data_IF_191753602049
#
_entry.id   IF_191753602049
#
_cell.length_a   1.000
_cell.length_b   1.000
_cell.length_c   1.000
_cell.angle_alpha   90.00
_cell.angle_beta   90.00
_cell.angle_gamma   90.00
#
_symmetry.space_group_name_H-M   'P 1'
#
loop_
_entity.id
_entity.type
_entity.pdbx_description
1 polymer ?
#
# COMPACT_ATOMS: atom_id res chain seq x y z
N UNK A 1 13.79 -2.19 15.32
CA UNK A 1 12.41 -1.14 15.91
C UNK A 1 12.68 0.27 15.25
N UNK A 2 13.66 0.96 15.71
CA UNK A 2 14.35 2.25 15.14
C UNK A 2 14.61 2.66 13.40
N UNK A 3 15.09 1.83 13.01
CA UNK A 3 15.48 1.31 11.55
C UNK A 3 14.09 1.14 10.77
N UNK A 4 12.74 0.51 11.42
CA UNK A 4 11.58 0.71 11.14
C UNK A 4 10.92 1.64 10.93
N UNK A 5 10.81 2.45 12.21
CA UNK A 5 10.04 3.78 12.95
C UNK A 5 10.57 4.72 11.72
N UNK A 6 11.41 5.13 11.96
CA UNK A 6 12.37 6.57 10.89
C UNK A 6 11.84 5.77 9.30
N UNK A 7 12.16 4.58 8.85
CA UNK A 7 11.88 4.57 7.52
C UNK A 7 10.38 4.84 7.40
N UNK A 8 8.90 4.33 8.61
CA UNK A 8 7.69 4.17 8.19
C UNK A 8 7.65 6.03 8.01
N UNK A 9 8.16 6.61 9.31
CA UNK A 9 8.17 7.90 9.17
C UNK A 9 8.62 8.84 8.01
N UNK A 10 9.19 8.11 7.41
CA UNK A 10 10.04 8.82 5.94
C UNK A 10 9.21 8.42 4.81
N UNK A 11 8.24 7.51 5.10
CA UNK A 11 6.75 7.20 3.81
C UNK A 11 6.15 8.49 3.89
N UNK A 12 6.00 9.27 5.05
CA UNK A 12 5.03 10.94 5.04
C UNK A 12 5.76 11.47 5.93
N UNK A 13 6.48 12.22 6.26
CA UNK A 13 6.73 13.05 7.48
C UNK A 13 5.15 12.91 8.45
N UNK A 14 5.05 13.03 9.74
CA UNK A 14 4.03 13.59 10.43
C UNK A 14 3.28 14.41 10.33
N UNK A 15 3.63 15.49 10.00
CA UNK A 15 3.04 17.10 9.43
C UNK A 15 2.43 17.18 8.17
N UNK A 16 2.93 16.23 7.30
CA UNK A 16 2.11 15.94 6.27
C UNK A 16 1.64 14.94 5.42
N UNK A 17 0.79 14.59 7.13
CA UNK A 17 -0.05 12.99 7.00
C UNK A 17 -1.73 13.85 6.66
N UNK A 18 -2.29 13.58 5.93
CA UNK A 18 -3.87 13.55 5.54
C UNK A 18 -4.67 12.51 5.44
N UNK A 19 -5.93 12.45 5.82
CA UNK A 19 -7.39 11.55 5.70
C UNK A 19 -6.73 10.67 4.40
N UNK A 20 -6.21 11.49 3.10
CA UNK A 20 -6.06 10.86 2.01
C UNK A 20 -4.76 10.52 1.67
N UNK A 21 -4.10 10.47 2.47
CA UNK A 21 -2.29 9.61 2.07
C UNK A 21 -2.41 8.18 2.10
N UNK A 22 -2.93 7.60 2.63
CA UNK A 22 -3.18 5.70 2.61
C UNK A 22 -4.63 5.92 1.91
N UNK A 23 -4.61 4.61 0.86
CA UNK A 23 -5.62 3.82 0.17
C UNK A 23 -6.27 3.44 1.24
N UNK A 24 -7.92 3.92 1.52
CA UNK A 24 -8.65 2.95 2.20
C UNK A 24 -9.25 1.49 0.81
N UNK A 25 -9.23 1.79 0.26
CA UNK A 25 -9.88 0.98 -0.97
C UNK A 25 -9.55 0.40 -1.89
N UNK A 26 -8.10 0.19 -1.89
CA UNK A 26 -6.98 -0.18 -2.90
C UNK A 26 -5.82 -1.06 -1.94
N UNK A 27 -5.95 -2.28 -1.98
CA UNK A 27 -4.40 -3.40 -1.64
C UNK A 27 -4.33 -2.86 -0.20
N UNK A 28 -5.68 -3.06 0.88
CA UNK A 28 -5.26 -3.06 1.79
C UNK A 28 -4.29 -2.05 2.47
N UNK A 29 -4.33 -0.98 1.48
CA UNK A 29 -2.73 -0.08 2.04
C UNK A 29 -3.09 0.30 3.04
N UNK A 30 -4.05 1.25 3.78
CA UNK A 30 -4.44 1.90 5.22
C UNK A 30 -4.53 1.08 6.29
N UNK A 31 -5.10 -0.47 5.52
CA UNK A 31 -4.99 -1.58 6.99
C UNK A 31 -4.07 -1.76 7.39
N UNK A 32 -2.68 -2.37 6.37
CA UNK A 32 -1.43 -2.31 6.23
C UNK A 32 -0.81 -1.73 7.06
N UNK A 33 -0.62 -0.35 7.05
CA UNK A 33 0.37 0.62 7.46
C UNK A 33 -0.69 0.52 8.87
N UNK A 34 -1.58 0.33 9.50
CA UNK A 34 -1.94 0.63 10.70
C UNK A 34 -1.20 -0.54 11.94
N UNK A 35 -1.72 -1.60 11.01
CA UNK A 35 -1.21 -3.45 11.05
C UNK A 35 0.41 -3.03 11.59
N UNK A 36 1.10 -2.72 10.71
CA UNK A 36 2.76 -2.64 10.69
C UNK A 36 3.28 -1.57 12.08
N UNK A 37 2.73 -0.36 12.00
CA UNK A 37 3.05 0.07 13.12
C UNK A 37 2.27 -0.30 14.13
N UNK A 38 1.30 -0.86 14.31
CA UNK A 38 0.78 -1.65 15.78
C UNK A 38 1.64 -2.72 16.10
N UNK A 39 2.16 -3.36 14.87
CA UNK A 39 3.27 -4.38 15.70
C UNK A 39 4.45 -4.19 16.16
N UNK A 40 4.98 -3.17 15.53
CA UNK A 40 6.18 -2.18 16.34
C UNK A 40 5.68 -1.80 17.21
N UNK A 41 4.77 -1.08 18.06
CA UNK A 41 4.42 -0.74 18.95
C UNK A 41 4.08 -1.24 19.89
N UNK A 42 3.65 -2.63 19.59
CA UNK A 42 3.32 -3.74 20.86
C UNK A 42 4.63 -4.47 20.97
N UNK A 43 5.68 -4.85 19.86
CA UNK A 43 6.63 -5.40 20.19
C UNK A 43 7.54 -4.44 21.11
N UNK A 44 7.76 -2.93 20.94
CA UNK A 44 8.26 -1.57 21.80
C UNK A 44 7.85 -1.99 23.16
N UNK A 45 6.48 -1.68 23.22
CA UNK A 45 5.76 -2.00 24.59
C UNK A 45 5.88 -3.50 25.63
N UNK A 46 6.22 -4.51 25.07
CA UNK A 46 6.48 -5.54 25.41
C UNK A 46 7.69 -5.55 26.12
N UNK A 47 8.69 -4.73 25.51
CA UNK A 47 10.16 -4.81 25.90
C UNK A 47 10.20 -4.18 26.74
N UNK A 48 9.61 -3.26 26.69
CA UNK A 48 9.68 -1.80 28.00
C UNK A 48 8.89 -2.43 29.30
N UNK A 49 7.54 -3.50 29.35
CA UNK A 49 7.43 -4.00 29.92
C UNK A 49 8.01 -5.33 31.05
N UNK A 50 9.18 -5.56 30.15
CA UNK A 50 10.03 -6.40 30.85
C UNK A 50 11.53 -6.23 31.00
N UNK A 51 11.61 -4.84 30.79
CA UNK A 51 12.58 -4.11 31.22
C UNK A 51 13.42 -3.59 32.48
N UNK A 52 14.02 -4.14 33.38
CA UNK A 52 14.89 -3.37 34.83
C UNK A 52 14.48 -2.35 34.30
N UNK A 53 14.40 -1.15 35.71
CA UNK A 53 13.60 0.22 36.27
C UNK A 53 14.53 0.95 35.46
N UNK A 54 16.09 0.32 35.63
CA UNK A 54 17.46 1.32 35.61
C UNK A 54 17.08 2.35 34.08
N UNK A 55 16.53 0.87 33.13
CA UNK A 55 16.66 1.37 31.72
C UNK A 55 15.41 1.74 31.57
N UNK A 56 14.20 1.89 31.60
CA UNK A 56 12.92 2.21 31.41
C UNK A 56 12.71 3.70 31.04
N UNK A 57 13.08 4.57 31.54
CA UNK A 57 13.17 5.94 31.70
C UNK A 57 13.75 6.24 29.72
N UNK A 58 15.05 5.84 29.74
CA UNK A 58 15.73 5.60 28.39
C UNK A 58 15.36 5.29 27.06
N UNK A 59 14.74 3.64 27.67
CA UNK A 59 14.33 3.09 26.16
C UNK A 59 12.50 3.66 26.09
N UNK A 60 11.54 4.28 27.21
CA UNK A 60 10.58 4.81 27.13
C UNK A 60 10.76 6.42 26.05
N UNK A 61 11.56 7.15 26.47
CA UNK A 61 12.13 8.23 25.68
C UNK A 61 12.94 8.08 24.08
N UNK A 62 13.56 6.89 24.14
CA UNK A 62 14.24 6.65 22.49
C UNK A 62 13.80 5.29 21.59
N UNK A 63 12.75 5.47 22.22
CA UNK A 63 12.20 4.14 21.49
C UNK A 63 11.01 4.22 21.39
N UNK A 64 10.07 3.90 22.52
CA UNK A 64 8.97 3.58 23.26
C UNK A 64 7.48 4.48 22.73
N UNK A 65 8.02 5.60 23.31
CA UNK A 65 7.07 6.87 22.65
C UNK A 65 7.63 7.24 21.76
N UNK A 66 8.48 7.19 20.78
CA UNK A 66 8.36 7.65 19.13
C UNK A 66 7.75 6.83 18.25
N UNK A 67 7.83 5.67 18.95
CA UNK A 67 7.09 4.51 18.20
C UNK A 67 5.64 4.39 18.32
N UNK A 68 4.78 4.49 19.62
CA UNK A 68 3.66 4.93 19.65
C UNK A 68 2.72 6.18 19.12
N UNK A 69 3.69 7.15 19.63
CA UNK A 69 3.18 8.93 18.77
C UNK A 69 2.90 8.48 17.15
N UNK A 70 3.84 7.77 16.60
CA UNK A 70 3.94 7.43 15.44
C UNK A 70 2.83 6.84 14.91
N UNK A 71 2.70 5.33 15.95
CA UNK A 71 1.61 4.86 15.07
C UNK A 71 0.33 4.95 15.52
N UNK A 72 0.01 6.06 16.35
CA UNK A 72 -1.38 6.50 16.99
C UNK A 72 -1.64 7.66 16.05
N UNK A 73 -0.50 8.16 15.51
CA UNK A 73 -0.94 9.62 14.85
C UNK A 73 -1.28 8.89 12.80
N UNK A 74 -0.66 7.95 12.96
CA UNK A 74 -1.05 7.48 11.44
C UNK A 74 -2.47 6.52 11.53
N UNK A 75 -2.63 5.77 12.59
CA UNK A 75 -3.97 5.11 12.78
C UNK A 75 -4.84 6.35 12.42
N UNK A 76 -4.55 7.38 13.54
CA UNK A 76 -5.32 8.88 13.58
C UNK A 76 -6.05 8.79 11.87
N UNK A 77 -5.14 9.42 10.83
CA UNK A 77 -5.45 9.78 9.49
C UNK A 77 -5.82 8.67 8.96
N UNK A 78 -5.30 7.53 8.90
CA UNK A 78 -6.29 6.25 8.48
C UNK A 78 -7.86 5.87 8.82
N UNK A 79 -7.95 6.33 10.19
CA UNK A 79 -9.36 6.18 10.90
C UNK A 79 -10.37 7.57 10.18
N UNK A 80 -9.74 9.04 9.90
CA UNK A 80 -10.29 10.03 9.13
C UNK A 80 -10.45 9.53 7.87
N UNK A 81 -9.42 8.67 6.69
CA UNK A 81 -9.71 8.10 5.90
C UNK A 81 -10.81 7.12 5.28
N UNK A 82 -10.77 6.35 6.43
CA UNK A 82 -12.20 5.45 6.38
C UNK A 82 -13.52 6.14 7.39
N UNK A 83 -13.46 7.20 7.95
CA UNK A 83 -14.74 8.18 8.10
C UNK A 83 -15.06 8.45 6.61
N UNK A 84 -13.96 9.42 6.05
CA UNK A 84 -14.75 9.84 4.79
C UNK A 84 -14.75 9.00 3.74
N UNK A 85 -14.31 7.74 3.61
CA UNK A 85 -14.42 6.91 2.46
C UNK A 85 -16.06 5.90 3.07
N UNK A 86 -16.51 5.64 4.09
CA UNK A 86 -18.34 5.00 4.55
C UNK A 86 -19.34 6.21 4.66
N UNK A 87 -18.16 7.58 5.20
CA UNK A 87 -19.29 8.34 4.75
C UNK A 87 -20.05 8.74 3.25
N UNK A 88 -18.64 8.83 2.62
CA UNK A 88 -19.52 8.68 0.86
C UNK A 88 -20.04 7.97 0.57
N UNK A 89 -20.28 6.81 1.04
CA UNK A 89 -20.34 5.34 1.00
C UNK A 89 -22.18 5.52 1.96
N UNK A 90 -22.38 6.35 2.53
CA UNK A 90 -23.70 6.16 3.38
C UNK A 90 -23.73 5.36 4.30
N UNK A 91 -22.49 4.49 4.88
CA UNK A 91 -23.14 3.94 6.21
C UNK A 91 -22.65 4.17 7.19
N UNK A 92 -22.78 3.37 8.68
CA UNK A 92 -23.26 3.94 9.93
C UNK A 92 -21.46 3.61 9.82
N UNK A 93 -20.54 2.78 9.69
CA UNK A 93 -19.59 2.70 9.84
C UNK A 93 -18.15 4.22 10.00
N UNK A 94 -19.22 4.99 9.28
CA UNK A 94 -18.54 6.20 9.31
C UNK A 94 -18.32 6.83 10.57
N UNK A 95 -19.37 6.72 11.26
CA UNK A 95 -19.85 7.15 12.62
C UNK A 95 -18.53 6.86 13.51
N UNK A 96 -18.55 5.47 13.42
CA UNK A 96 -17.58 4.52 14.53
C UNK A 96 -16.11 5.16 14.77
N UNK A 97 -15.63 5.13 13.01
CA UNK A 97 -14.73 6.37 12.89
C UNK A 97 -14.51 7.37 12.80
N UNK A 98 -15.20 7.91 13.14
CA UNK A 98 -14.87 9.57 13.79
C UNK A 98 -15.29 9.09 14.84
N UNK A 99 -15.73 8.78 16.05
CA UNK A 99 -15.46 8.25 17.45
C UNK A 99 -14.11 7.78 17.69
N UNK A 100 -13.41 7.05 16.56
CA UNK A 100 -12.29 6.52 16.64
C UNK A 100 -11.05 7.53 16.09
N UNK A 101 -11.50 8.33 15.02
CA UNK A 101 -10.18 9.53 15.14
C UNK A 101 -10.31 10.44 16.52
N UNK A 102 -11.22 10.86 17.02
CA UNK A 102 -11.65 11.61 18.34
C UNK A 102 -10.58 10.68 19.49
N UNK A 103 -10.82 10.07 19.56
CA UNK A 103 -10.12 8.61 20.66
C UNK A 103 -8.65 9.07 20.45
N UNK A 104 -8.35 8.78 19.63
CA UNK A 104 -6.99 8.65 18.89
C UNK A 104 -6.37 10.15 18.80
N UNK A 105 -7.01 11.05 18.64
CA UNK A 105 -6.03 12.85 18.80
C UNK A 105 -6.46 13.00 20.51
N UNK A 106 -6.82 12.64 21.43
CA UNK A 106 -6.77 12.45 22.53
C UNK A 106 -5.96 11.52 23.32
N UNK A 107 -5.43 10.47 22.61
CA UNK A 107 -4.55 9.52 22.67
C UNK A 107 -3.17 10.23 22.27
N UNK A 108 -2.97 10.79 21.59
CA UNK A 108 -1.94 12.13 21.15
C UNK A 108 -1.44 13.23 22.37
N UNK A 109 -2.51 13.84 22.66
CA UNK A 109 -2.45 14.40 24.25
C UNK A 109 -1.97 13.94 25.22
N UNK A 110 -2.67 12.82 25.79
CA UNK A 110 -2.11 11.93 26.60
C UNK A 110 -0.49 11.01 26.45
N UNK A 111 -0.19 11.11 25.45
CA UNK A 111 0.86 10.33 24.98
C UNK A 111 2.43 11.62 25.67
N UNK A 112 1.72 12.79 24.95
CA UNK A 112 2.70 14.14 25.51
C UNK A 112 2.82 14.07 27.01
N UNK A 113 1.47 13.57 27.78
CA UNK A 113 1.10 14.47 28.70
C UNK A 113 2.42 13.05 29.67
N UNK A 114 2.55 11.90 29.80
CA UNK A 114 3.21 11.31 29.95
C UNK A 114 4.60 11.09 29.74
N UNK A 115 4.53 11.54 28.65
CA UNK A 115 6.36 12.18 28.27
C UNK A 115 6.55 13.35 29.09
N UNK A 116 5.64 14.57 29.60
CA UNK A 116 6.15 15.96 30.24
C UNK A 116 6.02 15.99 31.56
N UNK A 117 5.06 14.88 32.23
CA UNK A 117 4.96 15.14 33.55
C UNK A 117 5.15 13.52 34.40
N UNK A 118 5.26 12.56 34.03
CA UNK A 118 5.33 11.01 34.16
C UNK A 118 6.40 10.64 34.44
N UNK A 119 7.03 10.82 33.51
CA UNK A 119 8.43 10.60 32.66
C UNK A 119 10.00 11.02 33.51
N UNK A 120 10.41 10.36 34.65
CA UNK A 120 11.24 11.13 35.41
C UNK A 120 11.18 12.40 36.00
N UNK A 121 9.46 12.10 36.75
CA UNK A 121 9.00 13.65 37.71
C UNK A 121 9.58 15.00 36.76
N UNK A 122 9.05 14.75 35.48
CA UNK A 122 8.89 16.07 34.25
C UNK A 122 10.14 15.98 33.86
N UNK A 123 11.65 15.54 34.13
CA UNK A 123 12.96 15.44 33.54
C UNK A 123 12.77 16.47 32.35
N UNK A 124 11.96 16.17 30.89
CA UNK A 124 11.98 16.39 29.69
C UNK A 124 10.67 17.49 29.39
N UNK A 125 9.84 17.65 30.69
CA UNK A 125 9.07 19.21 30.33
C UNK A 125 9.11 19.76 29.13
N UNK A 126 7.82 19.88 28.16
CA UNK A 126 7.72 20.35 26.99
C UNK A 126 8.43 19.92 25.87
N UNK A 127 9.37 18.91 25.71
CA UNK A 127 10.39 18.47 24.90
C UNK A 127 9.44 18.06 23.25
N UNK A 128 7.92 17.61 24.32
CA UNK A 128 7.13 17.48 22.90
C UNK A 128 6.32 18.25 22.86
N UNK A 129 6.64 19.49 23.00
CA UNK A 129 5.05 20.57 22.60
C UNK A 129 4.76 21.47 21.26
N UNK A 130 5.60 20.84 20.58
CA UNK A 130 5.65 20.47 19.14
C UNK A 130 3.91 20.65 18.50
N UNK A 131 3.51 21.48 18.00
CA UNK A 131 2.31 21.61 16.93
C UNK A 131 2.53 20.43 15.75
N UNK A 132 1.59 19.63 15.52
CA UNK A 132 2.70 18.64 14.70
C UNK A 132 0.91 17.77 14.13
N UNK A 133 -0.32 18.39 14.53
CA UNK A 133 -1.58 17.78 13.63
C UNK A 133 -2.24 18.97 13.55
N UNK A 134 -2.92 18.83 11.86
CA UNK A 134 -3.92 19.82 11.36
C UNK A 134 -3.24 21.16 10.52
N UNK A 135 -1.82 20.65 10.11
CA UNK A 135 -1.13 21.68 9.12
C UNK A 135 -1.72 21.81 7.77
N UNK A 136 -1.99 23.61 7.11
CA UNK A 136 -2.72 23.66 6.21
C UNK A 136 -1.67 24.32 4.78
N UNK A 137 -0.55 24.61 5.49
CA UNK A 137 0.28 25.30 5.06
C UNK A 137 1.48 25.14 5.76
N UNK A 138 2.72 25.43 5.24
CA UNK A 138 4.14 24.99 5.26
C UNK A 138 4.38 25.34 6.96
N UNK A 139 3.91 26.22 7.63
CA UNK A 139 3.91 26.71 9.07
C UNK A 139 2.75 26.13 9.95
N UNK A 140 3.68 25.62 11.15
CA UNK A 140 2.87 24.80 12.39
C UNK A 140 1.62 25.46 12.80
N UNK A 141 0.32 25.12 12.86
CA UNK A 141 -0.78 25.33 13.49
C UNK A 141 -0.55 25.77 14.85
N UNK A 142 -1.25 27.12 15.06
CA UNK A 142 -1.03 27.51 16.88
C UNK A 142 -1.49 26.24 17.43
N UNK A 143 -2.52 25.88 17.07
CA UNK A 143 -2.79 24.41 18.05
C UNK A 143 -2.76 23.28 17.45
N UNK A 144 -2.99 21.89 17.93
CA UNK A 144 -3.05 20.67 17.09
C UNK A 144 -4.45 20.54 17.20
N UNK A 145 -4.83 20.10 15.99
CA UNK A 145 -6.21 20.03 15.43
C UNK A 145 -6.68 18.78 14.61
N UNK A 146 -8.02 18.43 15.76
CA UNK A 146 -8.43 17.07 15.15
C UNK A 146 -8.67 16.81 13.49
N UNK A 147 -8.34 15.81 13.14
CA UNK A 147 -8.94 16.18 11.39
C UNK A 147 -10.40 16.23 11.51
N UNK A 148 -10.76 17.12 10.35
CA UNK A 148 -12.66 16.40 9.88
C UNK A 148 -13.19 14.87 10.32
N UNK A 149 -14.47 15.20 10.54
CA UNK A 149 -14.92 13.81 10.80
C UNK A 149 -16.29 14.06 10.04
N UNK A 150 -17.17 13.06 9.45
CA UNK A 150 -18.25 13.27 9.35
C UNK A 150 -19.60 12.04 10.13
N UNK A 151 -20.29 12.41 10.57
CA UNK A 151 -21.28 11.47 10.77
C UNK A 151 -22.42 11.32 9.84
N UNK A 152 -23.06 10.47 9.45
CA UNK A 152 -23.92 9.72 8.94
C UNK A 152 -25.33 9.53 9.57
N UNK A 153 -26.74 9.50 9.05
CA UNK A 153 -27.68 9.86 9.68
C UNK A 153 -28.14 8.43 9.02
N UNK A 154 -27.92 6.82 9.93
CA UNK A 154 -28.61 5.45 9.29
C UNK A 154 -30.17 5.37 9.19
N UNK A 155 -30.60 4.53 8.21
CA UNK A 155 -31.79 4.38 8.41
C UNK A 155 -32.72 3.75 9.69
N UNK A 156 -33.68 3.45 10.12
CA UNK A 156 -34.25 3.37 11.42
C UNK A 156 -34.33 1.52 11.17
N UNK A 157 -34.27 0.80 12.12
CA UNK A 157 -34.09 -0.56 11.90
C UNK A 157 -33.05 -1.22 11.60
N UNK A 158 -32.71 -2.34 10.86
CA UNK A 158 -31.14 -3.21 10.21
C UNK A 158 -31.74 -3.45 8.46
N UNK A 159 -31.08 -2.55 7.77
CA UNK A 159 -30.15 -2.79 6.11
C UNK A 159 -29.22 -3.19 5.92
N UNK A 160 -29.26 -4.61 5.26
CA UNK A 160 -27.78 -5.78 4.91
C UNK A 160 -27.99 -4.72 3.33
N UNK A 161 -26.35 -4.61 3.68
CA UNK A 161 -25.37 -4.12 1.95
C UNK A 161 -24.60 -4.90 2.19
N UNK A 162 -23.12 -4.95 0.96
CA UNK A 162 -22.12 -5.30 0.85
C UNK A 162 -21.20 -4.26 0.16
N UNK A 163 -19.71 -3.92 0.53
CA UNK A 163 -18.73 -3.94 0.00
C UNK A 163 -17.82 -5.38 -0.60
N UNK A 164 -17.36 -5.17 -1.75
CA UNK A 164 -16.63 -6.02 -2.25
C UNK A 164 -14.88 -5.30 -2.56
N UNK A 165 -13.71 -6.36 -2.22
CA UNK A 165 -12.27 -6.01 -2.05
C UNK A 165 -12.16 -5.74 -3.71
N UNK A 166 -11.49 -3.99 -4.22
CA UNK A 166 -11.34 -3.63 -5.60
C UNK A 166 -13.07 -3.10 -6.23
N UNK A 167 -14.22 -3.58 -5.31
CA UNK A 167 -15.33 -2.74 -6.00
C UNK A 167 -15.39 -1.70 -6.11
N UNK A 168 -16.33 -0.96 -6.83
CA UNK A 168 -16.75 0.33 -7.10
C UNK A 168 -17.62 1.37 -6.12
N UNK A 169 -17.66 1.88 -5.57
CA UNK A 169 -18.29 2.89 -4.92
C UNK A 169 -19.98 2.51 -5.67
N UNK A 170 -20.86 2.25 -4.52
CA UNK A 170 -22.41 1.70 -5.21
C UNK A 170 -22.95 3.17 -5.63
N UNK A 171 -23.72 3.00 -6.35
CA UNK A 171 -23.76 4.20 -7.61
C UNK A 171 -25.66 4.38 -7.09
N UNK A 172 -26.22 5.24 -6.71
CA UNK A 172 -27.45 5.81 -6.44
C UNK A 172 -28.07 5.22 -7.67
N UNK A 173 -29.34 4.45 -7.93
CA UNK A 173 -30.47 4.01 -8.56
C UNK A 173 -31.32 5.46 -9.03
N UNK A 174 -30.64 5.36 -10.93
CA UNK A 174 -31.36 6.88 -11.47
C UNK A 174 -32.63 6.53 -11.80
N UNK A 175 -33.57 5.53 -11.90
CA UNK A 175 -34.77 5.36 -12.21
C UNK A 175 -35.98 4.79 -11.36
N UNK A 176 -35.73 4.47 -10.07
CA UNK A 176 -36.91 4.22 -9.42
C UNK A 176 -36.92 5.31 -8.33
N UNK A 177 -37.96 5.64 -7.87
CA UNK A 177 -38.34 6.88 -6.69
C UNK A 177 -37.96 6.61 -5.75
N UNK A 178 -37.52 5.10 -5.19
CA UNK A 178 -37.28 4.24 -4.16
C UNK A 178 -35.70 3.55 -4.21
N UNK A 179 -34.71 4.28 -4.44
CA UNK A 179 -33.50 3.88 -5.04
C UNK A 179 -32.43 3.33 -3.91
N UNK A 180 -32.65 1.92 -4.61
CA UNK A 180 -32.29 0.93 -4.73
C UNK A 180 -30.32 1.20 -5.09
N UNK A 181 -29.52 0.68 -3.74
CA UNK A 181 -28.13 0.66 -4.38
C UNK A 181 -27.55 -0.24 -5.13
N UNK A 182 -26.59 -0.16 -6.40
CA UNK A 182 -26.25 -0.94 -7.45
C UNK A 182 -24.66 -1.03 -6.82
N UNK A 183 -24.60 -2.23 -6.64
CA UNK A 183 -23.23 -2.59 -5.78
C UNK A 183 -22.87 -3.54 -6.96
N UNK A 184 -21.22 -3.48 -6.99
CA UNK A 184 -20.39 -4.94 -7.29
C UNK A 184 -20.88 -5.92 -6.98
N UNK A 185 -20.74 -6.75 -8.34
CA UNK A 185 -21.55 -7.86 -8.18
C UNK A 185 -20.38 -9.15 -8.40
N UNK A 186 -19.18 -8.51 -9.12
CA UNK A 186 -17.83 -9.70 -9.34
C UNK A 186 -16.73 -9.10 -8.42
N UNK A 187 -16.51 -10.15 -7.29
CA UNK A 187 -14.76 -10.33 -6.97
C UNK A 187 -13.98 -10.26 -8.10
N UNK A 188 -12.75 -9.89 -7.84
CA UNK A 188 -11.68 -9.89 -8.77
C UNK A 188 -11.41 -11.62 -8.83
N UNK A 189 -11.19 -11.76 -9.97
CA UNK A 189 -10.78 -13.09 -10.66
C UNK A 189 -9.95 -13.56 -9.59
N UNK A 190 -10.28 -15.06 -9.32
CA UNK A 190 -9.15 -16.20 -8.67
C UNK A 190 -7.91 -17.13 -9.45
N UNK A 191 -7.21 -17.11 -8.56
CA UNK A 191 -6.12 -18.19 -9.70
C UNK A 191 -5.15 -19.27 -8.33
N UNK A 192 -4.68 -20.13 -8.92
CA UNK A 192 -4.44 -21.22 -8.53
C UNK A 192 -2.57 -20.77 -8.18
N UNK A 193 -2.50 -19.78 -8.85
CA UNK A 193 -0.57 -19.47 -8.89
C UNK A 193 -0.91 -18.10 -7.42
N UNK A 194 -1.48 -17.51 -7.63
CA UNK A 194 -1.56 -16.31 -6.44
C UNK A 194 -1.96 -16.58 -5.02
N UNK A 195 -3.01 -17.10 -5.65
CA UNK A 195 -3.98 -18.34 -4.38
C UNK A 195 -4.34 -16.85 -3.06
N UNK A 196 -5.50 -16.24 -3.94
CA UNK A 196 -5.74 -14.71 -3.39
C UNK A 196 -6.89 -14.92 -2.23
N UNK A 197 -6.55 -14.32 -1.23
CA UNK A 197 -7.90 -14.68 -0.32
C UNK A 197 -8.57 -12.64 -0.56
N UNK A 198 -9.79 -13.18 -0.90
CA UNK A 198 -10.46 -11.69 -1.01
C UNK A 198 -11.50 -11.43 0.10
N UNK A 199 -12.33 -10.25 0.06
CA UNK A 199 -13.29 -10.49 1.04
C UNK A 199 -14.51 -9.88 0.72
N UNK A 200 -15.85 -10.24 0.82
CA UNK A 200 -16.71 -9.08 1.17
C UNK A 200 -17.44 -8.54 2.80
N UNK A 201 -16.96 -7.71 2.78
CA UNK A 201 -17.42 -6.46 3.66
C UNK A 201 -19.46 -6.20 3.88
N UNK A 202 -19.84 -7.49 4.69
CA UNK A 202 -21.08 -7.05 4.87
C UNK A 202 -21.20 -5.78 6.04
N UNK A 203 -22.49 -5.31 5.50
CA UNK A 203 -22.23 -3.89 6.01
C UNK A 203 -23.71 -3.85 6.68
N UNK A 204 -24.10 -3.05 7.77
CA UNK A 204 -25.01 -2.66 8.64
C UNK A 204 -25.17 -1.20 8.14
N UNK A 205 -26.36 -0.86 6.88
CA UNK A 205 -26.92 0.36 6.66
C UNK A 205 -27.89 1.07 7.95
N UNK A 206 -28.63 0.45 8.60
CA UNK A 206 -29.15 0.97 9.94
C UNK A 206 -29.04 1.27 11.04
N UNK A 207 -30.01 1.47 12.40
CA UNK A 207 -29.74 1.64 13.72
C UNK A 207 -29.29 0.39 14.20
N UNK A 208 -30.33 -0.75 14.02
CA UNK A 208 -30.53 -1.79 15.03
C UNK A 208 -29.35 -2.94 14.55
N UNK A 209 -28.83 -4.04 15.54
CA UNK A 209 -28.30 -4.91 14.75
C UNK A 209 -28.35 -5.40 13.89
N UNK A 210 -27.86 -6.16 12.59
CA UNK A 210 -27.94 -6.50 11.56
C UNK A 210 -27.58 -7.75 11.65
N UNK A 211 -28.38 -9.03 11.66
CA UNK A 211 -28.38 -10.17 11.77
C UNK A 211 -28.75 -10.95 9.82
N UNK A 212 -27.24 -11.55 9.87
CA UNK A 212 -26.84 -11.89 8.22
C UNK A 212 -26.21 -13.45 8.17
N UNK A 213 -26.88 -13.71 7.00
CA UNK A 213 -26.44 -15.53 6.22
C UNK A 213 -25.42 -15.45 5.00
N UNK A 214 -24.36 -15.70 5.14
CA UNK A 214 -23.93 -15.97 3.45
C UNK A 214 -22.97 -17.68 3.57
N UNK A 215 -23.39 -17.20 2.27
CA UNK A 215 -22.80 -19.03 1.37
C UNK A 215 -22.70 -18.84 0.33
N UNK A 216 -22.15 -20.39 -0.03
CA UNK A 216 -21.39 -20.66 -1.09
C UNK A 216 -22.24 -21.58 -1.98
N UNK A 217 -22.71 -21.10 -3.37
CA UNK A 217 -23.44 -21.80 -3.83
C UNK A 217 -22.82 -23.30 -4.80
N UNK A 218 -21.37 -22.96 -4.38
CA UNK A 218 -20.35 -23.95 -5.05
C UNK A 218 -19.67 -24.37 -3.68
N UNK A 219 -18.82 -26.08 -3.83
CA UNK A 219 -18.21 -26.81 -2.66
C UNK A 219 -16.78 -26.32 -2.46
N UNK A 220 -16.14 -25.61 -4.13
CA UNK A 220 -15.06 -25.37 -4.15
C UNK A 220 -14.98 -23.57 -3.52
N UNK A 221 -15.97 -23.21 -3.11
CA UNK A 221 -15.84 -21.74 -2.80
C UNK A 221 -15.53 -21.88 -0.93
N UNK A 222 -14.96 -21.23 -0.37
CA UNK A 222 -14.36 -21.50 1.03
C UNK A 222 -14.81 -19.87 1.93
N UNK A 223 -15.65 -20.01 2.44
CA UNK A 223 -15.72 -18.37 3.79
C UNK A 223 -15.12 -18.74 4.50
N UNK A 224 -14.78 -17.92 5.69
CA UNK A 224 -14.52 -17.51 6.91
C UNK A 224 -15.63 -17.34 7.61
N UNK A 225 -16.98 -17.21 7.21
CA UNK A 225 -17.92 -17.12 8.09
C UNK A 225 -18.74 -17.72 7.03
N UNK A 226 -20.40 -18.13 7.49
CA UNK A 226 -21.30 -18.45 7.50
C UNK A 226 -22.64 -17.46 7.91
N UNK A 227 -22.59 -16.80 9.02
CA UNK A 227 -23.38 -16.12 9.23
C UNK A 227 -22.45 -15.35 10.50
N UNK A 228 -23.88 -13.89 10.93
CA UNK A 228 -23.24 -13.03 11.99
C UNK A 228 -24.00 -12.28 12.33
N UNK A 229 -23.83 -11.46 13.40
CA UNK A 229 -24.89 -9.98 13.70
C UNK A 229 -23.53 -9.08 13.99
N UNK A 230 -23.80 -8.02 13.12
CA UNK A 230 -22.93 -6.80 13.49
C UNK A 230 -23.78 -5.53 13.66
N UNK A 231 -23.23 -4.40 13.86
CA UNK A 231 -23.54 -3.12 13.98
C UNK A 231 -23.04 -2.15 12.84
N UNK A 232 -21.98 -2.70 12.77
CA UNK A 232 -21.67 -1.48 11.41
C UNK A 232 -21.11 -2.29 10.07
N UNK A 233 -20.13 -3.68 10.43
CA UNK A 233 -19.44 -4.16 9.21
C UNK A 233 -18.81 -4.77 9.77
N UNK A 234 -18.50 -6.27 9.20
CA UNK A 234 -17.41 -7.18 9.08
C UNK A 234 -16.96 -7.81 7.86
N UNK A 235 -15.74 -8.06 7.48
CA UNK A 235 -15.46 -8.65 6.23
C UNK A 235 -15.52 -10.41 6.47
N UNK A 236 -15.65 -10.85 5.75
CA UNK A 236 -15.88 -12.45 5.30
C UNK A 236 -14.79 -12.39 4.44
N UNK A 237 -13.95 -13.49 4.62
CA UNK A 237 -12.99 -13.71 3.33
C UNK A 237 -13.54 -14.82 2.49
N UNK A 238 -12.94 -14.63 1.79
CA UNK A 238 -13.37 -15.60 0.77
C UNK A 238 -11.84 -16.21 -0.35
N UNK A 239 -11.79 -17.36 -0.29
CA UNK A 239 -10.90 -18.44 -0.87
C UNK A 239 -11.32 -19.27 -1.69
N UNK A 240 -10.50 -20.24 -2.44
CA UNK A 240 -10.63 -21.31 -3.16
C UNK A 240 -10.11 -22.43 -2.73
N UNK A 241 -11.13 -23.95 -3.01
CA UNK A 241 -10.44 -25.10 -2.78
C UNK A 241 -9.84 -25.74 -4.24
N UNK A 242 -9.01 -25.25 -4.48
CA UNK A 242 -8.55 -25.59 -5.98
C UNK A 242 -8.52 -26.78 -6.28
N UNK A 243 -8.67 -27.76 -5.31
CA UNK A 243 -8.56 -29.58 -5.75
C UNK A 243 -10.86 -29.92 -6.03
N UNK A 244 -11.10 -29.06 -6.18
CA UNK A 244 -12.72 -29.00 -6.19
C UNK A 244 -13.09 -28.09 -7.32
N UNK A 245 -12.04 -27.02 -7.33
CA UNK A 245 -12.53 -25.67 -8.32
C UNK A 245 -12.45 -26.30 -9.92
N UNK A 246 -13.91 -26.48 -10.66
CA UNK A 246 -13.41 -27.01 -12.49
C UNK A 246 -12.22 -26.25 -12.67
N UNK A 247 -11.85 -26.83 -13.52
CA UNK A 247 -10.49 -26.46 -14.65
C UNK A 247 -10.84 -25.16 -15.52
N UNK A 248 -10.05 -24.67 -15.69
CA UNK A 248 -10.76 -23.48 -16.53
C UNK A 248 -11.04 -22.52 -15.91
N UNK A 249 -11.80 -21.20 -16.92
CA UNK A 249 -12.42 -20.23 -16.53
C UNK A 249 -13.65 -20.91 -16.29
N UNK A 250 -14.56 -20.23 -15.17
CA UNK A 250 -15.66 -20.90 -14.18
C UNK A 250 -16.00 -19.00 -13.44
N UNK A 251 -17.07 -19.18 -13.15
CA UNK A 251 -18.02 -18.43 -12.59
C UNK A 251 -18.68 -19.15 -11.29
N UNK A 252 -18.59 -19.41 -9.98
CA UNK A 252 -19.25 -19.18 -8.69
C UNK A 252 -20.07 -18.37 -8.50
N UNK A 253 -21.12 -18.95 -7.58
CA UNK A 253 -21.87 -17.56 -6.31
C UNK A 253 -21.80 -17.93 -5.36
N UNK A 254 -21.72 -16.41 -4.47
CA UNK A 254 -22.21 -16.13 -3.04
C UNK A 254 -23.63 -15.86 -2.88
N UNK A 255 -24.25 -16.44 -2.05
CA UNK A 255 -25.57 -15.97 -1.52
C UNK A 255 -25.74 -15.20 -0.34
N UNK A 256 -25.77 -13.57 0.12
CA UNK A 256 -25.84 -13.01 1.02
C UNK A 256 -27.28 -12.32 1.55
N UNK A 257 -27.90 -12.94 2.54
CA UNK A 257 -29.11 -13.00 3.03
C UNK A 257 -29.55 -12.29 4.43
N UNK A 258 -30.31 -11.38 4.72
CA UNK A 258 -30.35 -10.48 5.96
C UNK A 258 -31.53 -9.55 6.06
N UNK A 259 -32.50 -9.15 7.21
CA UNK A 259 -32.99 -7.99 6.92
C UNK A 259 -33.94 -8.22 5.99
N UNK A 260 -34.33 -9.29 5.10
CA UNK A 260 -35.71 -9.25 4.21
C UNK A 260 -34.77 -9.20 2.99
N UNK A 261 -33.59 -8.95 2.84
CA UNK A 261 -32.94 -8.62 1.35
C UNK A 261 -31.56 -10.00 1.00
N UNK A 262 -31.69 -9.85 -0.05
CA UNK A 262 -30.68 -11.28 -0.46
C UNK A 262 -29.79 -10.63 -1.70
N UNK A 263 -28.90 -11.16 -1.69
CA UNK A 263 -27.77 -10.36 -3.02
C UNK A 263 -27.19 -12.01 -3.28
N UNK A 264 -26.59 -11.48 -4.38
CA UNK A 264 -25.94 -12.63 -5.23
C UNK A 264 -24.78 -12.04 -5.52
N UNK A 265 -23.12 -12.58 -4.94
CA UNK A 265 -22.08 -12.02 -5.55
C UNK A 265 -21.38 -13.18 -6.20
N UNK A 266 -20.57 -12.84 -7.47
CA UNK A 266 -20.19 -13.66 -8.09
C UNK A 266 -18.36 -14.19 -8.18
N UNK A 267 -17.87 -15.23 -8.23
CA UNK A 267 -16.63 -15.91 -7.74
C UNK A 267 -16.19 -16.16 -8.92
N UNK A 268 -15.08 -15.42 -9.92
CA UNK A 268 -15.04 -15.89 -11.32
C UNK A 268 -13.46 -16.53 -10.80
N UNK A 269 -13.43 -17.35 -11.29
CA UNK A 269 -11.73 -18.02 -11.13
C UNK A 269 -10.98 -18.48 -12.45
N UNK A 270 -10.23 -18.66 -12.77
CA UNK A 270 -9.07 -18.79 -13.97
C UNK A 270 -8.39 -20.08 -13.18
N UNK A 271 -8.65 -21.60 -13.07
CA UNK A 271 -7.94 -22.56 -12.25
C UNK A 271 -7.09 -23.58 -13.86
N UNK A 272 -6.39 -22.30 -13.91
CA UNK A 272 -5.33 -22.91 -14.76
C UNK A 272 -3.54 -22.60 -14.28
N UNK A 273 -2.52 -23.96 -14.73
CA UNK A 273 -1.17 -23.85 -14.02
C UNK A 273 -0.35 -23.75 -15.28
N UNK A 274 0.01 -22.71 -15.56
CA UNK A 274 1.09 -22.13 -17.23
C UNK A 274 1.93 -22.48 -16.15
N UNK A 275 3.16 -22.82 -16.64
CA UNK A 275 4.29 -22.61 -16.38
C UNK A 275 4.93 -21.25 -16.02
N UNK A 276 5.10 -21.22 -14.81
CA UNK A 276 5.34 -19.49 -14.02
C UNK A 276 6.93 -19.33 -13.74
N UNK A 277 7.52 -18.49 -13.62
CA UNK A 277 8.73 -17.67 -12.61
C UNK A 277 9.17 -16.49 -12.55
N UNK A 278 9.51 -16.56 -11.34
CA UNK A 278 9.93 -14.98 -10.78
C UNK A 278 8.34 -14.66 -10.28
N UNK A 279 8.17 -13.54 -10.36
CA UNK A 279 7.44 -12.43 -10.05
C UNK A 279 6.45 -12.61 -11.05
N UNK A 280 4.85 -13.29 -10.50
CA UNK A 280 3.83 -13.27 -11.21
C UNK A 280 2.75 -12.30 -11.33
N UNK A 281 2.29 -12.47 -12.55
CA UNK A 281 1.09 -10.98 -12.22
C UNK A 281 -0.21 -11.57 -11.47
N UNK A 282 -0.71 -10.69 -10.46
CA UNK A 282 -1.95 -10.65 -9.82
C UNK A 282 -2.78 -10.12 -10.61
N UNK A 283 -3.84 -10.33 -11.18
CA UNK A 283 -4.88 -9.45 -11.89
C UNK A 283 -4.61 -7.87 -12.49
N UNK A 284 -3.66 -8.38 -13.59
CA UNK A 284 -2.73 -6.89 -14.11
C UNK A 284 -1.67 -6.42 -13.87
N UNK A 285 -1.03 -6.84 -12.92
CA UNK A 285 0.05 -6.49 -12.07
C UNK A 285 1.19 -6.83 -11.55
N UNK A 286 1.83 -6.44 -11.54
CA UNK A 286 3.58 -7.20 -10.95
C UNK A 286 4.38 -6.01 -10.83
N UNK A 287 4.61 -6.19 -8.85
CA UNK A 287 5.57 -5.44 -7.95
C UNK A 287 6.87 -6.32 -7.66
N UNK A 288 7.91 -5.39 -7.63
CA UNK A 288 8.92 -6.49 -7.85
C UNK A 288 10.02 -5.15 -6.53
N UNK A 289 10.67 -5.59 -5.70
CA UNK A 289 11.36 -4.69 -5.00
C UNK A 289 12.84 -5.28 -5.78
N UNK A 290 13.24 -3.68 -5.97
CA UNK A 290 14.66 -3.51 -6.56
C UNK A 290 15.77 -4.35 -5.97
N UNK A 291 16.18 -4.75 -4.83
CA UNK A 291 16.84 -5.60 -4.33
C UNK A 291 16.00 -7.09 -4.37
N UNK A 292 15.86 -7.53 -5.06
CA UNK A 292 15.36 -8.88 -5.35
C UNK A 292 15.62 -9.50 -7.09
N UNK A 293 17.04 -8.52 -7.63
CA UNK A 293 16.98 -9.31 -8.51
C UNK A 293 17.33 -11.10 -8.78
N UNK A 294 17.11 -11.44 -10.12
CA UNK A 294 17.52 -13.10 -10.32
C UNK A 294 18.77 -13.23 -11.08
N UNK A 295 19.28 -11.93 -11.17
CA UNK A 295 21.22 -11.85 -11.54
C UNK A 295 21.38 -10.33 -11.87
N UNK A 296 22.32 -10.76 -11.84
CA UNK A 296 23.65 -8.87 -11.82
C UNK A 296 24.74 -9.50 -12.44
N UNK A 297 24.60 -8.39 -12.97
CA UNK A 297 26.24 -8.43 -13.58
C UNK A 297 26.64 -6.94 -13.27
N UNK A 298 27.91 -7.35 -13.01
CA UNK A 298 28.56 -5.88 -12.53
C UNK A 298 29.92 -5.92 -13.63
N UNK A 299 30.74 -4.66 -13.07
CA UNK A 299 31.69 -4.28 -13.99
C UNK A 299 33.04 -4.13 -12.45
N UNK A 300 33.74 -3.74 -13.15
CA UNK A 300 35.67 -3.66 -12.00
C UNK A 300 35.20 -2.52 -11.92
N UNK A 301 35.07 -1.29 -12.19
CA UNK A 301 35.00 -0.13 -11.42
C UNK A 301 33.37 0.60 -11.56
N UNK A 302 32.44 -0.20 -11.75
CA UNK A 302 30.79 -0.03 -11.28
C UNK A 302 30.02 -1.23 -10.54
N UNK A 303 29.97 -1.71 -9.87
CA UNK A 303 28.42 -2.21 -9.57
C UNK A 303 27.29 -2.03 -8.46
N UNK A 304 26.29 -2.28 -9.18
CA UNK A 304 24.85 -2.80 -8.53
C UNK A 304 25.19 -2.98 -7.05
N UNK A 305 25.07 -2.07 -5.72
CA UNK A 305 24.81 -2.54 -4.44
C UNK A 305 23.65 -2.75 -4.09
N UNK A 306 23.11 -3.09 -2.77
CA UNK A 306 22.25 -2.96 -2.21
C UNK A 306 22.52 -2.14 -0.47
N UNK A 307 21.54 -1.44 -0.41
CA UNK A 307 21.20 -0.23 0.67
C UNK A 307 20.27 -1.39 1.88
N UNK A 308 20.44 -1.41 2.58
CA UNK A 308 18.86 -2.27 3.55
C UNK A 308 18.66 -1.24 3.79
N UNK A 309 17.23 -1.52 3.95
CA UNK A 309 16.43 -0.29 4.85
C UNK A 309 16.06 1.06 4.16
N UNK A 310 16.94 0.90 3.00
CA UNK A 310 16.98 2.50 2.08
C UNK A 310 15.42 2.31 1.55
N UNK A 311 14.56 3.07 1.37
CA UNK A 311 13.60 3.71 0.61
C UNK A 311 12.09 3.10 1.22
N UNK A 312 10.82 3.76 1.10
CA UNK A 312 9.51 3.65 1.80
C UNK A 312 9.18 1.81 2.08
N UNK A 313 9.81 0.92 1.33
CA UNK A 313 9.62 -0.63 1.02
C UNK A 313 10.70 -1.11 1.90
N UNK A 314 11.15 -1.84 0.35
CA UNK A 314 12.18 -3.02 0.97
C UNK A 314 13.72 -2.53 0.86
N UNK A 315 14.35 -2.74 0.12
CA UNK A 315 15.75 -1.92 0.24
C UNK A 315 15.93 -1.34 -1.28
N UNK A 316 16.96 -0.40 -1.21
CA UNK A 316 17.35 0.28 -2.40
C UNK A 316 18.42 -0.77 -3.42
N UNK A 317 18.55 -0.28 -4.41
CA UNK A 317 20.00 -0.68 -4.91
C UNK A 317 20.38 0.71 -5.88
N UNK A 318 21.79 0.71 -5.69
CA UNK A 318 22.49 1.74 -6.55
C UNK A 318 23.64 1.66 -6.38
N UNK A 319 24.37 2.34 -7.05
CA UNK A 319 26.05 2.29 -7.77
C UNK A 319 26.79 2.53 -7.35
N UNK A 320 27.89 1.73 -6.96
CA UNK A 320 28.98 1.82 -6.23
C UNK A 320 30.35 1.73 -7.06
N UNK A 321 31.56 2.66 -6.66
CA UNK A 321 31.42 4.02 -6.51
C UNK A 321 30.95 4.97 -6.78
N UNK A 322 29.92 5.67 -5.97
CA UNK A 322 28.84 6.81 -6.13
C UNK A 322 29.65 7.96 -7.50
N UNK A 323 30.82 7.82 -7.68
CA UNK A 323 31.11 8.68 -8.92
C UNK A 323 31.70 8.00 -9.93
N UNK A 324 31.05 6.66 -10.01
CA UNK A 324 30.97 5.88 -11.72
C UNK A 324 30.87 6.55 -12.75
N UNK A 325 31.89 6.42 -13.30
CA UNK A 325 31.48 7.36 -15.13
C UNK A 325 30.39 6.85 -15.93
N UNK A 326 29.97 7.68 -16.34
CA UNK A 326 28.02 7.57 -17.77
C UNK A 326 28.78 7.04 -18.32
N UNK A 327 28.08 5.46 -18.66
CA UNK A 327 28.12 4.24 -19.73
C UNK A 327 26.71 4.20 -21.02
N UNK A 328 27.02 3.66 -21.92
CA UNK A 328 25.62 3.84 -22.69
C UNK A 328 25.44 2.14 -22.19
N UNK A 329 24.32 1.76 -22.39
CA UNK A 329 23.26 0.30 -22.28
C UNK A 329 24.20 -1.10 -23.22
N UNK A 330 24.79 -1.45 -22.72
CA UNK A 330 25.40 -3.06 -23.26
C UNK A 330 25.93 -3.92 -22.44
N UNK A 331 26.29 -5.22 -23.39
CA UNK A 331 26.93 -6.27 -22.78
C UNK A 331 27.92 -6.22 -21.34
N UNK A 332 28.45 -4.96 -21.81
CA UNK A 332 29.13 -4.94 -20.40
C UNK A 332 28.85 -3.68 -19.31
N UNK A 333 27.85 -3.16 -19.57
CA UNK A 333 27.32 -2.34 -18.72
C UNK A 333 26.67 -2.90 -17.47
N UNK A 334 27.07 -3.31 -16.32
CA UNK A 334 26.12 -3.08 -14.99
C UNK A 334 24.56 -2.73 -15.38
N UNK A 335 24.11 -4.15 -14.89
CA UNK A 335 22.82 -4.90 -15.12
C UNK A 335 22.08 -5.74 -13.96
N UNK A 336 20.92 -5.28 -13.63
CA UNK A 336 19.80 -5.78 -12.82
C UNK A 336 18.88 -6.65 -13.50
N UNK A 337 18.69 -7.94 -13.53
CA UNK A 337 17.81 -8.73 -14.49
C UNK A 337 16.57 -9.13 -13.44
N UNK A 338 15.47 -9.03 -13.55
CA UNK A 338 14.40 -9.34 -12.96
C UNK A 338 13.31 -10.32 -13.53
N UNK A 339 13.07 -11.69 -13.40
CA UNK A 339 11.79 -12.29 -14.20
C UNK A 339 10.85 -12.42 -13.36
N UNK A 340 9.95 -12.07 -14.39
CA UNK A 340 8.74 -12.14 -13.86
C UNK A 340 7.52 -12.92 -15.57
N UNK A 341 6.38 -13.31 -14.86
CA UNK A 341 5.13 -13.79 -15.37
C UNK A 341 4.09 -12.72 -15.98
N UNK A 342 3.49 -12.81 -17.32
CA UNK A 342 2.34 -12.51 -17.19
C UNK A 342 1.41 -13.93 -17.62
N UNK A 343 0.36 -13.36 -16.97
CA UNK A 343 -1.12 -14.50 -17.47
C UNK A 343 -1.40 -14.63 -18.29
N UNK A 344 -1.70 -12.97 -19.06
CA UNK A 344 -2.52 -13.01 -20.08
C UNK A 344 -1.54 -11.52 -21.00
N UNK A 345 -1.62 -11.36 -21.93
CA UNK A 345 -0.59 -10.65 -22.83
C UNK A 345 -1.08 -9.47 -22.83
N UNK A 346 -0.13 -8.21 -22.86
CA UNK A 346 -0.55 -7.00 -22.99
C UNK A 346 -0.17 -5.78 -23.15
N UNK A 347 -0.63 -4.47 -23.01
CA UNK A 347 0.87 -3.48 -23.45
C UNK A 347 1.01 -3.19 -22.00
N UNK A 348 2.43 -2.81 -21.43
CA UNK A 348 2.83 -2.74 -20.32
C UNK A 348 3.24 -1.05 -19.94
N UNK A 349 3.07 -0.48 -19.01
CA UNK A 349 3.96 0.49 -18.27
C UNK A 349 4.48 0.10 -16.65
N UNK A 350 5.72 0.60 -17.08
CA UNK A 350 6.55 0.12 -15.80
C UNK A 350 7.27 1.17 -15.22
N UNK A 351 6.14 1.59 -14.13
CA UNK A 351 6.83 2.62 -13.27
C UNK A 351 7.92 2.15 -12.30
N UNK A 352 9.12 2.77 -12.42
CA UNK A 352 10.58 2.94 -11.80
C UNK A 352 9.95 3.74 -10.45
N UNK A 353 10.35 3.48 -9.24
CA UNK A 353 10.14 4.41 -7.89
C UNK A 353 11.71 4.38 -7.57
N UNK A 354 12.42 5.74 -8.24
CA UNK A 354 13.39 5.94 -7.46
C UNK A 354 13.53 7.29 -6.03
N UNK A 355 14.57 6.76 -5.09
CA UNK A 355 14.63 8.25 -4.46
C UNK A 355 14.91 9.64 -5.18
N UNK A 356 14.59 10.67 -4.67
CA UNK A 356 14.68 12.30 -5.01
C UNK A 356 15.65 12.69 -4.95
N UNK A 357 16.42 12.03 -6.03
CA UNK A 357 17.60 12.92 -6.00
C UNK A 357 17.73 13.84 -7.14
N UNK A 358 18.39 15.57 -6.67
CA UNK A 358 18.62 16.26 -7.23
C UNK A 358 19.79 15.84 -8.39
N UNK A 359 19.85 16.74 -9.43
CA UNK A 359 20.72 16.49 -10.40
C UNK A 359 21.90 17.20 -10.19
N UNK A 360 22.81 16.69 -9.55
CA UNK A 360 23.83 17.45 -8.97
C UNK A 360 25.38 17.31 -9.50
N UNK A 361 25.21 16.88 -11.20
CA UNK A 361 26.01 16.51 -11.94
C UNK A 361 26.30 17.53 -13.22
N UNK A 362 24.90 18.47 -12.86
CA UNK A 362 25.31 19.59 -14.05
C UNK A 362 24.80 19.43 -15.24
N UNK A 363 23.86 19.06 -15.55
CA UNK A 363 23.63 18.69 -17.24
C UNK A 363 22.64 18.18 -17.49
N UNK A 364 22.29 17.37 -18.40
CA UNK A 364 20.68 16.77 -18.84
C UNK A 364 20.27 15.86 -17.54
N UNK A 365 20.76 15.70 -16.66
CA UNK A 365 20.34 15.18 -15.37
C UNK A 365 20.78 13.44 -15.02
N UNK A 366 20.13 13.19 -14.28
CA UNK A 366 20.60 11.43 -14.40
C UNK A 366 19.59 10.03 -14.76
N UNK A 367 20.77 9.30 -15.10
CA UNK A 367 19.79 8.34 -16.24
C UNK A 367 20.13 6.79 -15.96
N UNK A 368 19.45 6.11 -16.48
CA UNK A 368 18.94 4.93 -16.32
C UNK A 368 18.65 3.86 -17.77
N UNK A 369 18.95 2.95 -17.97
CA UNK A 369 18.47 2.08 -18.89
C UNK A 369 17.35 1.20 -18.86
N UNK A 370 16.14 0.72 -19.30
CA UNK A 370 15.61 -0.34 -18.73
C UNK A 370 14.81 -1.20 -20.33
N UNK A 371 14.81 -2.14 -20.14
CA UNK A 371 14.27 -3.10 -21.23
C UNK A 371 13.58 -4.11 -20.58
N UNK A 372 12.51 -4.58 -21.59
CA UNK A 372 11.95 -6.69 -21.33
C UNK A 372 12.85 -7.45 -22.44
N UNK A 373 12.99 -8.15 -21.92
CA UNK A 373 13.54 -9.33 -23.16
C UNK A 373 14.82 -8.57 -23.90
N UNK A 374 14.63 -8.72 -24.97
CA UNK A 374 15.60 -8.87 -26.10
C UNK A 374 15.03 -7.08 -26.95
N UNK A 375 14.10 -6.41 -26.26
CA UNK A 375 13.75 -4.90 -26.49
C UNK A 375 14.84 -4.08 -26.23
N UNK A 376 14.95 -3.36 -27.55
CA UNK A 376 16.00 -1.80 -27.35
C UNK A 376 15.54 -0.87 -26.39
N UNK A 377 16.69 -0.99 -25.34
CA UNK A 377 16.80 -0.35 -24.20
C UNK A 377 16.53 0.77 -24.10
N UNK A 378 15.44 1.29 -23.51
CA UNK A 378 14.91 2.91 -23.20
C UNK A 378 15.72 3.52 -22.63
N UNK A 379 16.24 4.42 -22.45
CA UNK A 379 16.85 6.09 -21.84
C UNK A 379 15.98 6.61 -20.63
N UNK A 380 15.82 6.50 -19.47
CA UNK A 380 15.40 6.76 -18.87
C UNK A 380 15.64 8.49 -17.96
N UNK A 381 15.76 9.26 -17.86
CA UNK A 381 15.57 10.17 -16.82
C UNK A 381 14.91 10.74 -15.71
N UNK A 382 15.23 10.69 -14.85
CA UNK A 382 15.16 10.76 -13.42
C UNK A 382 14.73 12.32 -13.05
N UNK A 383 15.67 13.22 -14.04
CA UNK A 383 15.61 14.65 -13.67
C UNK A 383 14.64 15.55 -15.15
N UNK A 384 14.35 14.25 -15.80
CA UNK A 384 13.66 14.93 -16.83
C UNK A 384 12.77 15.48 -16.41
N UNK A 385 11.70 16.71 -17.61
CA UNK A 385 10.65 17.54 -17.23
C UNK A 385 11.01 18.00 -15.84
N UNK A 386 11.62 18.44 -15.45
CA UNK A 386 12.05 19.05 -13.68
C UNK A 386 12.42 20.51 -14.38
N UNK A 387 11.58 21.18 -15.54
CA UNK A 387 12.12 22.94 -16.24
C UNK A 387 12.07 23.87 -14.50
N UNK A 388 11.08 23.72 -13.81
CA UNK A 388 11.13 24.83 -12.84
C UNK A 388 12.45 24.41 -11.94
N UNK A 389 13.34 25.33 -11.82
CA UNK A 389 14.46 25.13 -10.84
C UNK A 389 13.49 24.44 -9.11
N UNK A 390 14.23 24.08 -8.73
CA UNK A 390 13.73 23.75 -6.69
C UNK A 390 13.15 24.76 -6.12
N UNK A 391 14.38 25.93 -6.30
CA UNK A 391 13.95 27.13 -5.13
C UNK A 391 13.31 27.65 -5.46
N UNK A 392 12.40 27.75 -6.50
CA UNK A 392 11.13 28.30 -7.12
C UNK A 392 10.04 27.72 -6.56
N UNK A 393 10.12 26.52 -5.62
CA UNK A 393 9.22 25.62 -4.99
C UNK A 393 8.02 25.04 -6.19
N UNK A 394 9.05 24.70 -7.23
CA UNK A 394 8.10 23.47 -7.98
C UNK A 394 7.13 22.04 -8.03
N UNK A 395 6.08 22.30 -8.45
CA UNK A 395 5.43 21.16 -7.79
C UNK A 395 5.79 20.31 -7.86
N UNK A 396 7.19 19.83 -9.10
CA UNK A 396 7.49 18.32 -9.08
C UNK A 396 8.48 18.14 -7.64
N UNK A 397 9.39 19.06 -7.50
CA UNK A 397 10.09 19.20 -6.45
C UNK A 397 9.25 19.31 -5.08
N UNK A 398 8.00 19.80 -4.45
CA UNK A 398 7.32 20.01 -3.79
C UNK A 398 7.03 18.49 -3.50
N UNK A 399 6.44 18.04 -4.34
CA UNK A 399 5.70 16.45 -4.51
C UNK A 399 6.61 15.44 -4.24
N UNK A 400 7.72 15.67 -4.86
CA UNK A 400 8.36 14.63 -4.69
C UNK A 400 9.82 14.23 -3.23
N UNK A 401 9.52 15.38 -2.72
CA UNK A 401 10.19 15.52 -1.29
C UNK A 401 8.98 15.27 -0.29
N UNK A 402 7.78 15.81 -0.47
CA UNK A 402 6.76 15.47 0.34
C UNK A 402 6.36 13.88 0.40
N UNK A 403 6.90 13.51 -1.22
CA UNK A 403 6.45 11.52 -0.80
C UNK A 403 7.42 11.05 -0.89
N UNK A 404 8.65 11.71 -0.59
CA UNK A 404 9.92 10.89 -0.72
C UNK A 404 10.40 10.04 -1.57
N UNK A 405 10.25 10.49 -3.22
CA UNK A 405 9.73 9.13 -4.05
C UNK A 405 9.96 10.17 -5.47
N UNK A 406 10.79 9.84 -6.56
CA UNK A 406 10.42 10.27 -7.95
C UNK A 406 9.89 9.00 -8.61
N UNK A 407 8.65 8.72 -9.67
CA UNK A 407 7.58 7.78 -10.26
C UNK A 407 8.37 8.33 -11.68
N UNK A 408 8.96 7.07 -12.42
CA UNK A 408 9.35 7.43 -14.12
C UNK A 408 8.70 6.34 -14.79
N UNK A 409 8.13 6.45 -15.50
CA UNK A 409 7.49 5.51 -16.36
C UNK A 409 7.93 4.92 -17.77
N UNK A 410 7.97 4.27 -18.25
CA UNK A 410 8.11 3.16 -19.48
C UNK A 410 7.21 2.89 -19.81
N UNK A 411 7.16 2.52 -21.36
CA UNK A 411 5.92 2.01 -22.15
C UNK A 411 6.50 0.66 -22.73
N UNK A 412 5.91 -0.45 -23.13
CA UNK A 412 6.52 -1.77 -23.78
C UNK A 412 5.29 -2.25 -24.31
N UNK A 413 4.89 -2.14 -25.71
CA UNK A 413 3.96 -2.98 -26.29
C UNK A 413 3.81 -4.29 -26.91
N UNK A 414 2.48 -4.91 -26.65
CA UNK A 414 2.66 -6.08 -27.17
C UNK A 414 3.07 -7.18 -26.52
N UNK A 415 3.39 -7.25 -25.24
CA UNK A 415 4.06 -8.21 -24.35
C UNK A 415 3.29 -9.61 -24.10
N UNK A 416 3.81 -10.88 -24.68
CA UNK A 416 2.93 -11.80 -25.06
C UNK A 416 2.25 -12.00 -23.50
N UNK A 417 1.71 -13.09 -23.27
CA UNK A 417 1.63 -14.33 -22.22
C UNK A 417 3.25 -14.87 -21.61
N UNK A 418 3.31 -15.19 -20.89
CA UNK A 418 4.62 -16.29 -20.59
C UNK A 418 5.49 -15.31 -19.68
N UNK A 419 6.90 -15.94 -19.73
CA UNK A 419 8.21 -15.56 -18.74
C UNK A 419 8.82 -14.69 -19.70
N UNK A 420 8.99 -13.47 -18.57
CA UNK A 420 9.81 -12.47 -19.35
C UNK A 420 10.60 -11.69 -18.37
N UNK A 421 12.05 -11.22 -18.93
CA UNK A 421 13.31 -10.73 -18.28
C UNK A 421 13.34 -8.77 -18.28
N UNK A 422 12.94 -8.43 -17.09
CA UNK A 422 13.05 -6.84 -16.63
C UNK A 422 14.49 -6.61 -16.96
N UNK A 423 15.18 -6.09 -17.54
CA UNK A 423 16.75 -5.56 -17.61
C UNK A 423 16.70 -4.21 -17.66
N UNK A 424 17.88 -3.50 -16.23
CA UNK A 424 17.92 -2.53 -15.88
C UNK A 424 19.32 -2.20 -15.83
N UNK A 425 19.82 -1.39 -16.70
CA UNK A 425 21.19 -0.97 -16.60
C UNK A 425 21.44 0.55 -15.79
N UNK A 426 23.03 0.32 -15.87
CA UNK A 426 23.08 1.22 -15.69
C UNK A 426 23.29 2.05 -16.64
N UNK A 427 23.07 3.74 -16.31
CA UNK A 427 23.60 5.05 -17.52
C UNK A 427 24.50 5.70 -16.17
N UNK A 428 23.89 6.46 -15.51
CA UNK A 428 24.64 7.56 -14.34
C UNK A 428 24.45 6.57 -13.02
N UNK A 429 25.88 6.85 -12.46
CA UNK A 429 25.84 6.88 -10.76
C UNK A 429 24.65 8.33 -9.84
N UNK A 430 24.76 7.44 -8.89
CA UNK A 430 23.67 8.41 -7.51
C UNK A 430 22.51 8.38 -7.91
N UNK A 431 22.02 7.46 -8.79
CA UNK A 431 20.32 6.84 -9.06
C UNK A 431 20.28 5.90 -7.65
N UNK A 432 19.15 5.97 -7.16
CA UNK A 432 18.48 5.09 -5.80
C UNK A 432 17.37 4.20 -6.26
N UNK A 433 17.35 3.02 -6.49
CA UNK A 433 16.15 2.78 -7.33
C UNK A 433 15.50 1.81 -6.47
N UNK A 434 14.16 1.94 -6.06
CA UNK A 434 13.55 1.33 -4.47
C UNK A 434 12.91 0.04 -5.17
N UNK A 435 11.57 0.31 -6.65
CA UNK A 435 10.99 -0.96 -6.49
C UNK A 435 10.74 -1.01 -7.79
N UNK A 436 9.96 -1.49 -9.02
CA UNK A 436 9.51 -1.25 -9.99
C UNK A 436 7.54 -1.69 -9.98
N UNK A 437 6.69 -1.14 -10.76
CA UNK A 437 5.76 -1.82 -10.69
C UNK A 437 5.34 -1.68 -12.27
N UNK A 438 5.25 -3.22 -12.94
CA UNK A 438 4.80 -3.62 -14.03
C UNK A 438 2.35 -3.30 -13.83
N UNK A 439 2.43 -2.52 -14.86
CA UNK A 439 1.31 -2.03 -14.76
C UNK A 439 0.52 -2.81 -16.59
N UNK A 440 0.10 -3.80 -16.24
CA UNK A 440 -0.89 -4.48 -17.52
C UNK A 440 -2.63 -4.11 -17.76
N UNK A 441 -2.66 -3.16 -16.77
CA UNK A 441 -4.16 -2.42 -17.08
C UNK A 441 -4.56 -2.37 -15.75
N UNK A 442 -4.27 -3.25 -14.53
CA UNK A 442 -4.90 -3.66 -13.53
C UNK A 442 -4.16 -2.71 -12.44
N UNK A 443 -3.52 -1.87 -12.72
CA UNK A 443 -3.25 -0.97 -11.27
C UNK A 443 -3.98 0.04 -10.92
N UNK A 444 -3.99 -0.11 -9.44
CA UNK A 444 -4.88 0.99 -8.69
C UNK A 444 -4.56 1.71 -7.59
N UNK A 445 -5.22 3.00 -7.74
CA UNK A 445 -4.14 4.04 -6.54
C UNK A 445 -3.77 4.40 -5.35
N UNK A 446 -2.47 3.93 -5.16
CA UNK A 446 -2.02 3.75 -3.83
C UNK A 446 -0.89 4.57 -3.61
N UNK A 447 -0.43 5.62 -2.64
CA UNK A 447 0.67 5.99 -2.07
C UNK A 447 1.95 5.03 -2.30
N UNK A 448 2.34 4.40 -1.63
CA UNK A 448 3.51 3.15 -1.70
C UNK A 448 3.77 2.18 -2.69
N UNK A 449 2.10 1.97 -3.44
CA UNK A 449 2.21 0.91 -4.38
C UNK A 449 1.42 -0.18 -3.96
N UNK A 450 0.85 -1.37 -4.69
CA UNK A 450 0.67 -2.92 -3.94
C UNK A 450 1.66 -3.03 -3.76
N UNK A 451 1.36 -4.01 -2.69
CA UNK A 451 2.40 -5.35 -1.69
C UNK A 451 2.82 -6.08 -3.11
N UNK A 452 4.57 -6.29 -3.06
CA UNK A 452 5.37 -6.97 -3.88
C UNK A 452 4.98 -8.46 -4.20
N UNK A 453 4.59 -8.92 -5.51
CA UNK A 453 4.10 -9.80 -6.12
C UNK A 453 4.39 -11.10 -5.25
N UNK A 454 3.84 -12.38 -5.89
CA UNK A 454 3.82 -13.35 -5.34
C UNK A 454 5.54 -13.86 -6.23
N UNK A 455 6.43 -14.44 -5.61
CA UNK A 455 7.86 -14.71 -6.47
C UNK A 455 7.68 -16.57 -6.37
N UNK A 456 7.46 -16.85 -7.41
CA UNK A 456 7.87 -18.27 -8.17
C UNK A 456 9.06 -19.11 -8.10
N UNK A 457 10.05 -19.22 -7.21
CA UNK A 457 11.26 -20.37 -7.68
C UNK A 457 11.46 -21.40 -8.91
N UNK A 458 11.64 -20.69 -10.08
CA UNK A 458 11.78 -22.29 -10.82
C UNK A 458 12.13 -23.21 -9.76
N UNK A 459 11.97 -24.51 -10.27
CA UNK A 459 12.78 -25.70 -9.95
C UNK A 459 14.28 -25.55 -10.26
N UNK A 460 15.24 -25.75 -10.12
CA UNK A 460 16.85 -25.45 -10.46
C UNK A 460 16.83 -26.48 -11.39
N UNK A 461 16.87 -26.17 -12.74
CA UNK A 461 17.35 -26.89 -13.77
C UNK A 461 18.68 -27.36 -13.44
N UNK A 462 18.19 -28.80 -12.76
CA UNK A 462 19.75 -30.04 -13.13
C UNK A 462 20.86 -29.55 -13.82
#
# INVERSE_FOLDING_TARGET
MLALYTKYNARRTPEMLTAGTYSIGNFREGDRIVWEYRQLAEKARMLYDNLPESHSSAFFQLVLFPIEACANLNEMYVAAGKNAYYAERGTPSANYYADKVKELFEKDAELTRQFHEDLENGKWNHMMSQTHIGYTYWQHPPLNRMPAVSYVEPVAGAELGFFLEHGGQPRWGWLDVEADWSFTHDLPTFDPINDQLYYVEVINRGTEPLSYSISAKEDWIQLSKQEGAIQYDEKVHVSIDWEKAPKGASNGAIVLSGAGSEYTINVPIRNERPPVAGFVDNNGVVVIEADQFDRVRNAEDAAWIKVPNLGRTGSSMTISPSNASTRAPGPSTPCMEYTFTLLDGADLRIDTYVSPTLNFRRGDGLKFAIAIDDGEPQIININGNEEVPDWKYADWWMQSVADHIKIKSSSHAAIEPGIHTLKVWMVDSGIVIQRFVIDAGGLKPTYLGPPSSRRVTSPAAN
#
